data_IF_579475361784
#
_entry.id   IF_579475361784
#
_cell.length_a   1.000
_cell.length_b   1.000
_cell.length_c   1.000
_cell.angle_alpha   90.00
_cell.angle_beta   90.00
_cell.angle_gamma   90.00
#
_symmetry.space_group_name_H-M   'P 1'
#
loop_
_entity.id
_entity.type
_entity.pdbx_description
1 polymer ?
#
# COMPACT_ATOMS: atom_id res chain seq x y z
N UNK A 1 -11.95 11.19 7.92
CA UNK A 1 -10.58 11.01 7.23
C UNK A 1 -11.30 8.94 7.18
N UNK A 2 -11.86 8.19 6.96
CA UNK A 2 -11.68 6.81 6.20
C UNK A 2 -10.80 5.75 7.08
N UNK A 3 -11.09 4.89 7.64
CA UNK A 3 -10.25 3.87 8.29
C UNK A 3 -10.70 2.54 7.28
N UNK A 4 -8.92 2.21 7.04
CA UNK A 4 -9.01 1.01 5.92
C UNK A 4 -9.74 -0.61 6.64
N UNK A 5 -10.69 -0.91 5.80
CA UNK A 5 -11.54 -2.20 6.62
C UNK A 5 -10.50 -2.92 7.19
N UNK A 6 -11.19 -3.61 8.15
CA UNK A 6 -10.66 -4.28 9.23
C UNK A 6 -10.43 -5.66 8.46
N UNK A 7 -11.81 -6.17 7.63
CA UNK A 7 -12.18 -7.19 6.75
C UNK A 7 -12.19 -6.92 5.02
N UNK A 8 -11.98 -7.75 4.23
CA UNK A 8 -11.01 -9.30 4.85
C UNK A 8 -9.74 -8.65 5.79
N UNK A 9 -9.20 -9.71 6.58
CA UNK A 9 -8.17 -9.73 7.20
C UNK A 9 -7.11 -9.63 6.45
N UNK A 10 -5.92 -9.12 6.76
CA UNK A 10 -4.26 -8.84 6.26
C UNK A 10 -3.71 -10.37 6.41
N UNK A 11 -3.60 -10.97 5.55
CA UNK A 11 -3.16 -12.45 4.99
C UNK A 11 -1.27 -11.80 5.41
N UNK A 12 -0.87 -13.27 6.16
CA UNK A 12 0.80 -13.41 6.22
C UNK A 12 1.79 -13.13 5.46
N UNK A 13 1.31 -13.05 3.93
CA UNK A 13 1.45 -12.24 2.47
C UNK A 13 2.06 -11.52 2.22
N UNK A 14 1.47 -10.47 3.42
CA UNK A 14 1.56 -8.93 3.03
C UNK A 14 2.59 -8.71 3.41
N UNK A 15 4.22 -7.84 3.11
CA UNK A 15 4.81 -7.45 3.06
C UNK A 15 5.16 -5.65 3.19
N UNK A 16 6.33 -5.48 4.23
CA UNK A 16 5.95 -4.14 4.75
C UNK A 16 7.42 -3.69 4.04
N UNK A 17 7.64 -2.45 3.72
CA UNK A 17 9.26 -1.78 2.97
C UNK A 17 9.13 -0.57 3.35
N UNK A 18 10.71 0.06 3.76
CA UNK A 18 10.62 1.43 4.23
C UNK A 18 11.37 2.16 3.21
N UNK A 19 10.53 2.81 2.55
CA UNK A 19 11.28 3.65 1.78
C UNK A 19 11.68 5.30 2.10
N UNK A 20 13.00 5.49 1.43
CA UNK A 20 13.92 6.74 1.83
C UNK A 20 14.08 7.25 0.45
N UNK A 21 13.84 7.76 -0.46
CA UNK A 21 14.14 7.56 -1.63
C UNK A 21 15.26 9.31 -1.52
N UNK A 22 16.15 9.47 -2.26
CA UNK A 22 17.56 9.93 -2.38
C UNK A 22 17.49 10.85 -3.51
N UNK A 23 17.79 12.41 -3.58
CA UNK A 23 17.76 12.95 -4.52
C UNK A 23 19.40 12.77 -5.07
N UNK A 24 20.12 12.71 -6.00
CA UNK A 24 21.22 12.51 -6.41
C UNK A 24 21.48 13.41 -8.02
N UNK A 25 22.33 14.73 -7.51
CA UNK A 25 22.85 14.81 -9.02
C UNK A 25 24.53 14.90 -8.48
N UNK A 26 24.94 14.58 -9.85
CA UNK A 26 26.50 15.00 -11.14
C UNK A 26 26.42 16.28 -10.67
N UNK A 27 27.45 16.44 -10.98
CA UNK A 27 28.44 17.78 -10.95
C UNK A 27 29.10 17.19 -12.31
N UNK A 28 29.52 18.12 -13.54
CA UNK A 28 30.13 18.07 -14.52
C UNK A 28 32.12 17.57 -13.85
N UNK A 29 32.24 18.16 -13.47
CA UNK A 29 33.47 18.07 -12.32
C UNK A 29 33.53 16.55 -11.45
N UNK A 30 32.71 15.56 -12.00
CA UNK A 30 32.38 14.61 -11.01
C UNK A 30 32.13 14.28 -10.00
N UNK A 31 31.75 15.17 -9.10
CA UNK A 31 31.20 15.05 -7.76
C UNK A 31 29.99 15.17 -7.48
N UNK A 32 29.53 13.66 -6.85
CA UNK A 32 28.19 13.54 -6.58
C UNK A 32 27.37 13.94 -5.43
N UNK A 33 26.43 14.66 -5.25
CA UNK A 33 25.83 15.32 -3.91
C UNK A 33 24.66 14.10 -3.99
N UNK A 34 24.58 13.80 -3.22
CA UNK A 34 23.29 13.01 -2.22
C UNK A 34 22.62 13.72 -1.11
N UNK A 35 21.17 13.42 -1.64
CA UNK A 35 20.18 14.38 -0.33
C UNK A 35 18.79 13.52 -0.18
N UNK A 36 18.51 13.36 1.17
CA UNK A 36 17.84 12.37 1.76
C UNK A 36 16.04 13.34 0.99
N UNK A 37 15.53 13.10 0.37
CA UNK A 37 14.09 13.40 0.54
C UNK A 37 12.98 13.56 1.44
N UNK A 38 13.11 12.80 2.35
CA UNK A 38 12.67 12.99 3.70
C UNK A 38 13.46 12.34 5.01
N UNK A 39 13.17 13.19 6.21
CA UNK A 39 13.86 13.18 7.47
C UNK A 39 13.34 11.54 8.30
N UNK A 40 12.52 11.46 8.02
CA UNK A 40 12.49 9.90 8.54
C UNK A 40 11.88 8.93 6.71
N UNK A 41 12.13 7.74 7.03
CA UNK A 41 11.80 6.85 6.22
C UNK A 41 10.07 6.43 5.96
N UNK A 42 9.26 6.43 5.05
CA UNK A 42 8.18 5.96 4.49
C UNK A 42 7.66 4.70 5.21
N UNK A 43 6.62 4.21 5.09
CA UNK A 43 6.14 2.85 5.08
C UNK A 43 5.68 2.57 3.68
N UNK A 44 6.06 0.98 2.96
CA UNK A 44 4.94 0.94 1.98
C UNK A 44 4.59 -0.43 2.78
N UNK A 45 3.52 -0.45 2.08
CA UNK A 45 2.31 -1.96 2.30
C UNK A 45 2.22 -2.16 0.98
N UNK A 46 2.12 -3.92 0.67
CA UNK A 46 1.93 -4.18 0.08
C UNK A 46 1.09 -5.73 0.15
N UNK A 47 -0.20 -5.73 0.47
CA UNK A 47 -0.42 -6.51 1.13
C UNK A 47 -1.43 -7.17 -0.07
N UNK A 48 -1.42 -8.74 -0.11
CA UNK A 48 -1.85 -9.57 -0.77
C UNK A 48 -2.68 -10.90 -0.16
N UNK A 49 -3.46 -10.56 -0.96
CA UNK A 49 -4.67 -11.44 -0.72
C UNK A 49 -5.24 -12.52 -1.70
N UNK A 50 -4.64 -13.77 -1.34
CA UNK A 50 -4.73 -14.67 -2.43
C UNK A 50 -6.14 -15.46 -2.72
N UNK A 51 -6.65 -15.99 -1.43
CA UNK A 51 -8.09 -15.76 -1.83
C UNK A 51 -9.31 -15.03 -1.73
N UNK A 52 -10.28 -14.30 -1.70
CA UNK A 52 -10.69 -13.43 -1.58
C UNK A 52 -12.59 -13.37 -1.86
N UNK A 53 -13.60 -14.29 -1.47
CA UNK A 53 -15.23 -14.35 -1.70
C UNK A 53 -15.23 -12.50 -2.26
N UNK A 54 -16.33 -13.01 -3.20
CA UNK A 54 -17.11 -12.42 -3.72
C UNK A 54 -17.32 -10.46 -2.55
N UNK A 55 -17.76 -11.16 -1.57
CA UNK A 55 -18.57 -9.61 -0.88
C UNK A 55 -17.02 -9.14 -0.23
N UNK A 56 -16.28 -9.66 0.11
CA UNK A 56 -14.62 -9.16 0.37
C UNK A 56 -13.95 -8.63 -0.56
N UNK A 57 -14.11 -9.16 -1.79
CA UNK A 57 -13.67 -8.23 -2.60
C UNK A 57 -14.62 -7.25 -2.91
N UNK A 58 -15.82 -7.08 -2.80
CA UNK A 58 -16.70 -6.06 -3.16
C UNK A 58 -16.44 -5.01 -2.07
N UNK A 59 -16.45 -5.31 -0.71
CA UNK A 59 -15.66 -4.26 0.10
C UNK A 59 -14.58 -3.53 -0.30
N UNK A 60 -13.65 -4.61 -0.43
CA UNK A 60 -12.14 -4.15 -0.94
C UNK A 60 -12.20 -3.25 -2.45
N UNK A 61 -13.05 -3.02 -2.98
CA UNK A 61 -13.58 -2.48 -4.33
C UNK A 61 -14.52 -1.38 -3.92
N UNK A 62 -15.13 -1.45 -2.76
CA UNK A 62 -15.58 0.08 -2.92
C UNK A 62 -14.84 0.98 -1.77
N UNK A 63 -14.50 0.51 -0.78
CA UNK A 63 -13.50 1.50 -0.07
C UNK A 63 -12.24 1.95 -1.08
N UNK A 64 -11.81 0.88 -2.28
CA UNK A 64 -10.43 1.53 -3.29
C UNK A 64 -11.03 2.71 -3.73
N UNK A 65 -12.55 2.65 -4.56
CA UNK A 65 -13.03 3.73 -5.74
C UNK A 65 -12.98 4.75 -4.35
N UNK A 66 -13.79 4.65 -3.17
CA UNK A 66 -14.12 6.32 -2.51
C UNK A 66 -12.78 6.57 -1.92
N UNK A 67 -11.84 5.90 -1.56
CA UNK A 67 -10.48 6.71 -1.37
C UNK A 67 -9.57 6.53 -2.40
N UNK A 68 -9.62 6.84 -3.59
CA UNK A 68 -8.75 6.51 -4.43
C UNK A 68 -8.28 8.25 -4.34
N UNK A 69 -6.88 8.69 -4.29
CA UNK A 69 -6.35 9.78 -4.15
C UNK A 69 -6.47 10.36 -3.11
N UNK A 70 -7.15 9.57 -1.98
CA UNK A 70 -7.41 10.01 -0.15
C UNK A 70 -6.73 9.78 0.53
N UNK A 71 -6.28 10.53 1.75
CA UNK A 71 -5.47 9.57 3.18
C UNK A 71 -6.57 9.42 3.74
N UNK A 72 -6.19 7.95 4.10
CA UNK A 72 -7.32 6.86 5.33
C UNK A 72 -6.22 6.64 6.16
N UNK A 73 -6.76 6.12 7.08
CA UNK A 73 -5.80 5.75 8.19
C UNK A 73 -5.71 3.70 7.99
N UNK A 74 -4.74 3.87 8.42
CA UNK A 74 -4.04 2.35 7.94
C UNK A 74 -3.31 1.62 9.51
N UNK A 75 -4.04 0.79 9.75
CA UNK A 75 -3.15 0.17 11.02
C UNK A 75 -3.05 -1.56 10.76
N UNK A 76 -1.39 -1.40 10.68
CA UNK A 76 -0.63 -3.30 10.01
C UNK A 76 -0.98 -3.89 10.97
N UNK A 77 -1.41 -4.81 11.33
CA UNK A 77 -1.67 -6.26 11.71
C UNK A 77 -0.33 -6.52 12.90
N UNK A 78 0.90 -6.42 12.58
CA UNK A 78 2.15 -6.60 13.12
C UNK A 78 2.52 -5.29 13.73
N UNK A 79 1.99 -4.19 13.64
CA UNK A 79 2.54 -3.16 13.90
C UNK A 79 1.28 -2.00 15.05
N UNK A 80 1.85 -1.55 16.48
CA UNK A 80 0.57 -1.10 17.06
C UNK A 80 0.35 0.37 16.51
N UNK A 81 0.75 1.06 15.04
CA UNK A 81 0.64 2.11 15.19
C UNK A 81 -0.63 2.49 14.28
N UNK A 82 -1.31 3.50 14.27
CA UNK A 82 -2.12 3.67 12.89
C UNK A 82 -1.01 4.95 11.99
N UNK A 83 -1.09 4.73 10.83
CA UNK A 83 -0.41 5.15 9.82
C UNK A 83 -1.03 5.99 8.98
N UNK A 84 -1.25 7.26 8.28
CA UNK A 84 -1.97 7.82 7.31
C UNK A 84 -1.29 7.20 6.21
N UNK A 85 -2.42 6.60 5.31
CA UNK A 85 -1.60 6.02 3.79
C UNK A 85 -2.40 6.71 2.87
N UNK A 86 -1.84 6.41 1.23
CA UNK A 86 -2.53 6.69 0.22
C UNK A 86 -2.49 5.16 -0.72
N UNK A 87 -3.42 4.82 -1.36
CA UNK A 87 -2.79 4.04 -2.20
C UNK A 87 -1.83 4.05 -3.35
N UNK A 88 -1.30 3.53 -3.57
CA UNK A 88 0.18 3.59 -4.56
C UNK A 88 -0.85 3.08 -6.12
N UNK A 89 -1.61 2.64 -6.10
CA UNK A 89 -1.94 1.56 -7.23
C UNK A 89 -3.47 2.48 -8.09
N UNK A 90 -3.25 2.70 -9.12
CA UNK A 90 -4.57 3.31 -9.94
C UNK A 90 -5.86 2.44 -10.53
N UNK A 91 -5.58 1.02 -10.55
CA UNK A 91 -6.26 -0.21 -10.38
C UNK A 91 -6.19 -1.39 -9.74
N UNK A 92 -7.37 -1.63 -9.04
CA UNK A 92 -7.51 -3.04 -8.20
C UNK A 92 -7.75 -4.26 -9.37
N UNK A 93 -6.65 -5.06 -9.45
CA UNK A 93 -7.11 -6.12 -10.47
C UNK A 93 -7.14 -7.39 -9.79
N UNK A 94 -8.03 -8.10 -10.14
CA UNK A 94 -8.36 -9.70 -9.67
C UNK A 94 -8.20 -10.67 -10.94
N UNK A 95 -7.26 -11.37 -9.63
CA UNK A 95 -6.67 -12.73 -10.59
C UNK A 95 -7.74 -13.80 -10.10
N UNK A 96 -8.50 -14.38 -11.34
CA UNK A 96 -9.29 -15.56 -11.32
C UNK A 96 -8.23 -16.75 -10.87
N UNK A 97 -8.12 -17.31 -9.23
CA UNK A 97 -7.58 -18.29 -8.99
C UNK A 97 -8.60 -19.63 -8.88
N UNK A 98 -9.69 -19.96 -8.93
CA UNK A 98 -10.81 -20.82 -9.19
C UNK A 98 -12.13 -20.13 -8.76
N UNK A 99 -13.14 -21.08 -9.34
CA UNK A 99 -14.48 -20.59 -9.77
C UNK A 99 -14.92 -19.83 -8.52
N UNK A 100 -14.78 -19.62 -7.45
CA UNK A 100 -15.21 -18.45 -6.58
C UNK A 100 -14.53 -17.65 -5.72
N UNK A 101 -13.45 -17.64 -6.16
CA UNK A 101 -12.33 -16.65 -4.90
C UNK A 101 -11.23 -16.58 -6.26
N UNK A 102 -11.04 -15.08 -5.88
CA UNK A 102 -10.09 -14.00 -6.89
C UNK A 102 -9.16 -13.47 -5.94
N UNK A 103 -7.72 -13.94 -6.62
CA UNK A 103 -6.24 -12.84 -5.79
C UNK A 103 -6.49 -11.25 -5.68
N UNK A 104 -6.11 -11.12 -4.84
CA UNK A 104 -5.89 -9.48 -5.36
C UNK A 104 -4.52 -8.89 -4.74
N UNK A 105 -4.17 -7.83 -4.94
CA UNK A 105 -2.82 -6.93 -4.39
C UNK A 105 -3.13 -5.90 -4.83
N UNK A 106 -3.32 -5.47 -3.41
CA UNK A 106 -3.14 -4.07 -2.71
C UNK A 106 -2.03 -3.08 -2.18
N UNK A 107 -1.36 -2.22 -3.09
CA UNK A 107 -0.02 -1.25 -2.60
C UNK A 107 -0.72 0.22 -1.77
N UNK A 108 -0.18 0.09 -1.32
CA UNK A 108 -0.74 0.96 -0.10
C UNK A 108 1.46 2.00 0.64
N UNK A 109 0.68 3.26 0.45
CA UNK A 109 2.28 4.38 0.61
C UNK A 109 1.61 4.91 1.81
N UNK A 110 2.51 5.25 2.95
CA UNK A 110 2.76 5.85 4.24
C UNK A 110 2.84 7.57 3.22
N UNK A 111 1.67 8.64 3.77
CA UNK A 111 2.81 10.09 3.31
C UNK A 111 3.13 10.63 4.74
#
# INVERSE_FOLDING_TARGET
MNTYPSYPPIVVGSSRTLRNPTHRSSSDGGYTITRKKWTKPKSSYSLNYPALNAEQFKILRDFFVENQGQAFKFRYPLEDETKICVFSMDDLKADDNMQSHCAVKVEIVEI
#
